data_IF_473973221491
#
_entry.id   IF_473973221491
#
_cell.length_a   1.000
_cell.length_b   1.000
_cell.length_c   1.000
_cell.angle_alpha   90.00
_cell.angle_beta   90.00
_cell.angle_gamma   90.00
#
_symmetry.space_group_name_H-M   'P 1'
#
loop_
_entity.id
_entity.type
_entity.pdbx_description
1 polymer ?
#
# COMPACT_ATOMS: atom_id res chain seq x y z
N UNK A 1 -23.32 -6.15 -1.80
CA UNK A 1 -22.53 -6.40 -0.46
C UNK A 1 -22.85 -5.84 0.35
N UNK A 2 -22.87 -6.21 1.52
CA UNK A 2 -23.47 -6.02 2.71
C UNK A 2 -23.33 -4.73 3.23
N UNK A 3 -24.51 -3.77 3.64
CA UNK A 3 -24.61 -2.58 3.32
C UNK A 3 -24.31 -1.77 4.84
N UNK A 4 -24.18 -2.89 6.30
CA UNK A 4 -24.00 -2.56 7.66
C UNK A 4 -22.70 -3.15 7.67
N UNK A 5 -22.06 -3.78 7.10
CA UNK A 5 -20.85 -4.89 7.80
C UNK A 5 -19.71 -4.75 6.55
N UNK A 6 -20.12 -4.70 4.98
CA UNK A 6 -19.87 -4.37 4.00
C UNK A 6 -18.44 -3.35 4.06
N UNK A 7 -17.38 -2.88 3.34
CA UNK A 7 -16.94 -1.82 2.71
C UNK A 7 -18.01 -0.19 2.61
N UNK A 8 -17.66 0.94 2.70
CA UNK A 8 -18.15 1.96 2.23
C UNK A 8 -18.21 2.33 0.80
N UNK A 9 -18.99 2.55 0.36
CA UNK A 9 -19.43 2.74 -1.47
C UNK A 9 -18.61 3.96 -1.49
N UNK A 10 -18.34 4.26 -2.10
CA UNK A 10 -17.42 5.99 -3.17
C UNK A 10 -18.36 6.97 -2.46
N UNK A 11 -19.90 6.83 -2.55
CA UNK A 11 -20.41 7.69 -2.20
C UNK A 11 -20.15 7.68 -0.81
N UNK A 12 -20.80 7.02 -0.06
CA UNK A 12 -20.67 6.92 1.06
C UNK A 12 -19.17 7.54 2.23
N UNK A 13 -17.75 7.16 1.15
CA UNK A 13 -16.60 6.90 1.56
C UNK A 13 -16.48 8.66 1.63
N UNK A 14 -17.19 9.42 0.27
CA UNK A 14 -16.50 11.09 0.12
C UNK A 14 -17.34 11.93 1.20
N UNK A 15 -18.68 11.36 1.20
CA UNK A 15 -19.49 11.63 2.50
C UNK A 15 -18.75 11.60 3.53
N UNK A 16 -18.23 10.14 4.41
CA UNK A 16 -17.33 10.42 5.42
C UNK A 16 -16.21 11.46 5.27
N UNK A 17 -15.70 11.43 4.38
CA UNK A 17 -14.33 12.58 4.31
C UNK A 17 -14.27 14.28 4.34
N UNK A 18 -15.86 14.29 3.57
CA UNK A 18 -16.26 15.78 3.63
C UNK A 18 -17.05 15.97 5.47
N UNK A 19 -17.76 15.30 6.01
CA UNK A 19 -18.53 15.31 7.02
C UNK A 19 -17.36 15.47 8.26
N UNK A 20 -16.53 14.42 8.32
CA UNK A 20 -15.06 14.25 9.09
C UNK A 20 -14.09 15.88 8.68
N UNK A 21 -14.12 16.55 7.48
CA UNK A 21 -13.44 17.66 7.37
C UNK A 21 -14.16 19.07 7.37
N UNK A 22 -15.71 18.68 7.96
CA UNK A 22 -16.72 19.80 8.61
C UNK A 22 -16.89 19.76 10.06
N UNK A 23 -16.70 18.39 10.47
CA UNK A 23 -16.75 18.57 11.61
C UNK A 23 -14.98 18.68 12.24
N UNK A 24 -14.38 18.63 12.07
CA UNK A 24 -12.55 19.25 12.12
C UNK A 24 -12.51 20.90 12.57
N UNK A 25 -13.43 21.67 10.98
CA UNK A 25 -13.68 22.94 11.41
C UNK A 25 -14.19 23.58 12.41
N UNK A 26 -15.43 23.01 12.47
CA UNK A 26 -16.37 23.25 13.61
C UNK A 26 -16.32 22.50 14.99
N UNK A 27 -15.03 22.01 14.71
CA UNK A 27 -14.60 21.41 16.31
C UNK A 27 -16.00 20.75 17.14
N UNK A 28 -16.53 19.45 16.27
CA UNK A 28 -17.60 18.64 16.65
C UNK A 28 -16.88 17.30 16.68
N UNK A 29 -15.51 17.27 16.40
CA UNK A 29 -14.44 16.16 16.61
C UNK A 29 -13.12 16.88 17.10
N UNK A 30 -12.50 15.53 18.29
CA UNK A 30 -11.03 16.92 19.06
C UNK A 30 -10.05 16.12 18.43
N UNK A 31 -9.17 16.71 18.00
CA UNK A 31 -7.81 16.17 17.54
C UNK A 31 -7.40 15.15 17.26
N UNK A 32 -7.24 14.54 18.74
CA UNK A 32 -6.81 13.23 18.95
C UNK A 32 -7.62 11.98 18.29
N UNK A 33 -9.11 12.00 18.28
CA UNK A 33 -10.36 11.13 17.53
C UNK A 33 -10.01 11.52 15.80
N UNK A 34 -9.61 12.60 15.56
CA UNK A 34 -9.45 12.95 13.85
C UNK A 34 -8.27 12.43 13.71
N UNK A 35 -7.36 12.63 14.23
CA UNK A 35 -6.29 12.04 13.77
C UNK A 35 -5.99 9.94 14.08
N UNK A 36 -6.90 9.29 15.13
CA UNK A 36 -7.05 8.21 15.25
C UNK A 36 -7.89 7.74 13.71
N UNK A 37 -8.79 8.89 13.45
CA UNK A 37 -9.74 8.31 12.69
C UNK A 37 -8.98 8.32 10.81
N UNK A 38 -8.10 9.42 10.59
CA UNK A 38 -7.46 9.34 9.81
C UNK A 38 -6.27 8.44 9.10
N UNK A 39 -5.75 8.15 10.22
CA UNK A 39 -4.53 6.91 10.24
C UNK A 39 -5.20 5.66 10.15
N UNK A 40 -7.13 5.14 10.73
CA UNK A 40 -7.32 4.30 10.28
C UNK A 40 -7.68 3.92 8.82
N UNK A 41 -8.81 5.50 8.02
CA UNK A 41 -8.97 5.42 7.03
C UNK A 41 -7.30 5.23 5.85
N UNK A 42 -6.32 5.94 6.12
CA UNK A 42 -5.50 5.84 5.69
C UNK A 42 -4.76 5.10 5.52
N UNK A 43 -4.09 4.41 6.39
CA UNK A 43 -3.72 3.39 6.61
C UNK A 43 -4.13 1.56 7.00
N UNK A 44 -5.00 1.41 6.86
CA UNK A 44 -5.73 0.47 7.08
C UNK A 44 -5.52 -0.22 8.60
N UNK A 45 -5.10 0.70 9.07
CA UNK A 45 -4.33 0.04 10.48
C UNK A 45 -5.61 -0.50 11.27
N UNK A 46 -5.19 -1.46 12.10
CA UNK A 46 -6.06 -1.79 13.84
C UNK A 46 -6.34 -1.05 14.85
N UNK A 47 -7.23 -1.07 15.66
CA UNK A 47 -7.76 -0.33 16.75
C UNK A 47 -6.23 -0.35 17.94
N UNK A 48 -5.87 -1.97 18.07
CA UNK A 48 -4.79 -2.32 18.38
C UNK A 48 -3.77 -1.55 18.17
N UNK A 49 -3.48 -1.67 16.77
CA UNK A 49 -2.35 -0.80 16.03
C UNK A 49 -2.24 0.42 16.79
N UNK A 50 -2.60 1.27 16.69
CA UNK A 50 -2.91 2.59 17.08
C UNK A 50 -2.69 2.45 19.02
N UNK A 51 -3.44 1.86 19.48
CA UNK A 51 -3.29 1.31 21.20
C UNK A 51 -2.01 1.42 21.39
N UNK A 52 -1.16 0.62 20.67
CA UNK A 52 0.11 0.30 20.90
C UNK A 52 1.33 1.01 20.60
N UNK A 53 0.82 2.89 19.85
CA UNK A 53 1.78 3.45 18.84
C UNK A 53 2.27 4.43 20.32
N UNK A 54 3.54 5.06 20.09
CA UNK A 54 4.22 5.64 21.05
C UNK A 54 4.72 6.87 19.99
N UNK A 55 4.87 8.19 20.79
CA UNK A 55 5.23 9.30 19.72
C UNK A 55 6.99 9.24 19.63
N UNK A 56 7.74 8.24 19.91
CA UNK A 56 9.09 7.73 19.11
C UNK A 56 8.45 7.15 17.77
N UNK A 57 7.52 6.54 17.23
CA UNK A 57 7.08 5.45 16.45
C UNK A 57 6.70 6.55 15.34
N UNK A 58 6.32 8.04 15.36
CA UNK A 58 6.93 8.74 14.27
C UNK A 58 7.55 9.39 14.10
N UNK A 59 8.27 9.52 12.76
CA UNK A 59 9.89 10.03 12.42
C UNK A 59 9.57 11.11 10.96
N UNK A 60 10.06 12.26 11.64
CA UNK A 60 9.81 13.30 10.29
C UNK A 60 10.59 12.86 8.99
N UNK A 61 9.80 13.19 8.13
CA UNK A 61 10.39 12.82 6.91
C UNK A 61 11.80 13.95 6.37
N UNK A 62 12.86 14.55 5.82
CA UNK A 62 13.54 15.37 5.63
C UNK A 62 12.92 16.02 4.62
N UNK A 63 13.29 17.86 4.97
CA UNK A 63 12.42 18.52 3.97
C UNK A 63 12.55 18.97 2.61
N UNK A 64 13.50 17.82 1.63
CA UNK A 64 13.78 17.79 0.57
C UNK A 64 12.52 17.18 -0.21
N UNK A 65 12.06 15.74 0.24
CA UNK A 65 11.24 14.91 -0.57
C UNK A 65 9.97 14.40 -0.10
N UNK A 66 9.68 15.24 1.93
CA UNK A 66 8.48 15.49 1.47
C UNK A 66 7.13 14.67 2.37
N UNK A 67 7.88 13.41 2.81
CA UNK A 67 6.60 12.37 3.42
C UNK A 67 7.06 11.96 4.47
N UNK A 68 6.45 12.31 5.84
CA UNK A 68 6.66 12.09 6.63
C UNK A 68 6.27 10.20 7.05
N UNK A 69 7.01 9.48 8.28
CA UNK A 69 6.78 7.99 8.36
C UNK A 69 6.39 8.05 9.39
N UNK A 70 5.78 6.70 9.84
CA UNK A 70 5.26 6.05 10.72
C UNK A 70 5.52 4.53 11.37
N UNK A 71 6.41 4.11 12.05
CA UNK A 71 6.90 2.68 12.44
C UNK A 71 5.62 1.88 13.06
N UNK A 72 4.49 1.22 11.93
CA UNK A 72 3.63 1.07 12.83
C UNK A 72 3.99 -0.47 14.22
N UNK A 73 3.47 -0.74 14.84
CA UNK A 73 3.74 -2.25 15.53
C UNK A 73 2.41 -3.13 14.97
N UNK A 74 3.42 -4.41 14.68
CA UNK A 74 2.06 -5.33 14.36
C UNK A 74 1.66 -6.44 15.42
N UNK A 75 0.29 -6.53 15.08
CA UNK A 75 -0.84 -6.82 15.71
C UNK A 75 -0.53 -8.75 15.35
N UNK A 76 0.18 -9.50 16.25
CA UNK A 76 0.35 -10.98 16.08
C UNK A 76 -0.21 -11.64 16.92
N UNK A 77 -0.59 -11.16 18.09
CA UNK A 77 -1.98 -11.49 18.92
C UNK A 77 -2.80 -11.48 19.21
N UNK A 78 -3.94 -12.32 19.54
CA UNK A 78 -5.18 -11.44 19.76
C UNK A 78 -5.31 -10.60 20.99
N UNK A 79 -5.50 -9.36 21.43
CA UNK A 79 -5.70 -7.96 22.31
C UNK A 79 -4.47 -8.22 22.88
N UNK A 80 -3.30 -8.64 22.85
CA UNK A 80 -2.18 -7.62 23.35
C UNK A 80 -1.52 -7.18 22.70
N UNK A 81 -1.14 -5.61 23.70
CA UNK A 81 -0.18 -5.01 23.00
C UNK A 81 1.38 -5.08 22.71
N UNK A 82 1.66 -5.71 21.31
CA UNK A 82 3.27 -6.26 20.95
C UNK A 82 3.67 -5.58 20.16
N UNK A 83 4.86 -5.03 20.85
CA UNK A 83 5.90 -3.65 20.12
C UNK A 83 6.99 -4.64 19.46
N UNK A 84 7.12 -6.26 19.24
CA UNK A 84 8.46 -6.86 19.23
C UNK A 84 8.49 -6.92 17.56
N UNK A 85 7.64 -6.46 16.46
CA UNK A 85 7.76 -6.49 15.22
C UNK A 85 7.04 -4.96 14.71
N UNK A 86 7.44 -4.16 13.67
CA UNK A 86 6.79 -2.87 12.89
C UNK A 86 6.90 -2.76 11.48
N UNK A 87 5.94 -2.11 11.29
CA UNK A 87 6.03 -1.73 9.32
C UNK A 87 5.63 -0.32 9.87
N UNK A 88 7.01 -0.28 8.58
CA UNK A 88 6.79 1.92 8.23
C UNK A 88 6.05 1.76 7.62
N UNK A 89 5.61 3.09 7.46
CA UNK A 89 4.09 3.55 6.83
C UNK A 89 4.04 5.13 6.24
N UNK A 90 4.04 5.38 5.04
CA UNK A 90 4.38 6.36 4.79
C UNK A 90 2.98 7.27 5.00
N UNK A 91 3.06 8.46 5.61
CA UNK A 91 1.48 9.50 5.79
C UNK A 91 2.15 10.82 4.42
N UNK A 92 1.01 11.27 4.08
CA UNK A 92 1.10 12.16 3.09
C UNK A 92 1.42 13.62 4.39
N UNK A 93 1.88 14.82 3.84
CA UNK A 93 2.51 15.89 4.12
C UNK A 93 1.52 16.28 5.28
N UNK A 94 0.24 16.64 4.57
CA UNK A 94 -0.55 17.18 5.61
C UNK A 94 -1.06 16.14 6.77
N UNK A 95 -1.43 14.98 6.96
CA UNK A 95 -1.98 14.12 7.86
C UNK A 95 -0.55 14.13 8.72
N UNK A 96 1.27 13.65 8.38
CA UNK A 96 2.05 13.69 9.09
C UNK A 96 2.58 15.39 9.51
N UNK A 97 2.47 16.66 9.14
CA UNK A 97 2.47 17.87 9.40
C UNK A 97 1.63 17.72 11.22
N UNK A 98 -0.30 17.65 10.66
CA UNK A 98 -0.79 17.81 11.35
C UNK A 98 -0.85 16.77 13.06
N UNK A 99 -0.15 15.30 12.59
CA UNK A 99 0.21 14.57 13.71
C UNK A 99 1.52 15.01 14.71
N UNK A 100 2.33 15.77 13.72
CA UNK A 100 3.16 16.17 14.49
C UNK A 100 3.15 17.48 15.68
N UNK A 101 2.48 18.12 15.18
CA UNK A 101 1.75 19.37 15.76
C UNK A 101 1.46 18.82 17.38
N UNK A 102 0.54 17.76 16.60
CA UNK A 102 0.19 17.04 17.49
C UNK A 102 0.71 16.31 18.86
N UNK A 103 2.22 15.97 18.48
CA UNK A 103 2.99 15.32 19.31
C UNK A 103 3.48 16.23 20.29
N UNK A 104 3.95 17.19 19.27
CA UNK A 104 4.63 18.76 20.14
C UNK A 104 3.67 19.34 21.07
N UNK A 105 2.25 19.27 21.13
CA UNK A 105 1.17 19.66 22.04
C UNK A 105 1.78 18.84 23.19
N UNK A 106 1.20 17.55 22.92
CA UNK A 106 1.18 16.10 23.83
C UNK A 106 3.02 16.73 24.88
N UNK A 107 3.69 16.83 24.28
CA UNK A 107 5.06 17.03 24.94
C UNK A 107 5.12 17.92 25.85
N UNK A 108 3.99 19.02 25.33
CA UNK A 108 3.89 20.64 26.41
C UNK A 108 3.19 20.27 27.69
N UNK A 109 1.87 19.56 27.03
CA UNK A 109 1.00 19.10 28.31
C UNK A 109 2.40 17.88 29.37
N UNK A 110 2.77 17.28 29.15
CA UNK A 110 3.50 15.77 29.77
C UNK A 110 4.45 16.36 30.01
N UNK A 111 4.96 17.41 29.83
CA UNK A 111 6.48 18.40 30.64
C UNK A 111 6.67 17.82 32.00
N UNK A 112 6.01 18.58 32.46
CA UNK A 112 5.47 18.11 34.03
C UNK A 112 5.65 17.30 34.91
N UNK A 113 5.40 16.18 34.06
CA UNK A 113 5.70 14.56 34.49
C UNK A 113 6.69 13.72 34.60
N UNK A 114 7.80 14.21 34.63
CA UNK A 114 9.08 13.64 34.28
C UNK A 114 9.35 12.07 33.56
N UNK A 115 7.99 12.19 32.77
CA UNK A 115 7.96 11.11 32.02
C UNK A 115 8.40 11.23 30.65
N UNK A 116 9.17 9.94 30.12
CA UNK A 116 10.15 10.27 28.79
C UNK A 116 8.87 10.44 27.35
N UNK A 117 8.89 11.54 27.01
CA UNK A 117 7.79 11.68 25.89
C UNK A 117 7.75 10.92 24.46
N UNK A 118 8.82 10.39 24.25
CA UNK A 118 9.14 9.23 23.59
C UNK A 118 8.39 8.16 23.86
N UNK A 119 8.82 7.49 25.16
CA UNK A 119 7.82 6.65 25.23
C UNK A 119 5.98 7.08 26.01
N UNK A 120 5.75 7.55 25.59
CA UNK A 120 4.76 8.59 25.99
C UNK A 120 3.47 7.42 24.71
N UNK A 121 2.58 6.39 24.54
CA UNK A 121 1.09 6.47 23.70
C UNK A 121 1.24 8.07 23.27
N UNK A 122 1.03 7.49 21.72
CA UNK A 122 0.57 8.71 21.11
C UNK A 122 -0.67 9.16 21.09
N UNK A 123 -1.46 8.24 21.98
CA UNK A 123 -3.09 8.81 22.03
C UNK A 123 -3.14 8.40 23.53
N UNK A 124 -3.00 8.86 24.36
CA UNK A 124 -3.04 9.04 26.24
C UNK A 124 -4.08 8.74 26.53
N UNK A 125 -4.74 7.87 27.32
CA UNK A 125 -5.81 7.93 28.32
C UNK A 125 -5.78 9.61 28.91
N UNK A 126 -7.42 10.07 29.30
CA UNK A 126 -7.61 11.28 29.37
C UNK A 126 -7.28 11.14 30.72
N UNK A 127 -7.63 9.57 31.67
CA UNK A 127 -7.77 9.83 32.91
C UNK A 127 -6.59 8.43 33.43
N UNK A 128 -5.95 8.58 34.30
CA UNK A 128 -5.55 7.51 35.04
C UNK A 128 -6.83 6.28 35.48
N UNK A 129 -6.13 5.19 35.32
CA UNK A 129 -6.93 4.03 36.16
C UNK A 129 -6.39 3.42 37.08
N UNK A 130 -6.84 3.16 38.25
CA UNK A 130 -6.68 2.79 39.67
C UNK A 130 -5.35 1.48 39.27
N UNK A 131 -5.85 1.10 38.19
CA UNK A 131 -4.62 -0.35 37.68
C UNK A 131 -3.62 0.20 36.82
N UNK A 132 -2.96 0.21 36.89
CA UNK A 132 -1.35 0.37 36.02
C UNK A 132 -1.36 -0.60 34.36
N UNK A 133 -1.15 -0.35 33.87
CA UNK A 133 -1.10 -0.94 32.30
C UNK A 133 -0.02 -1.54 32.29
N UNK A 134 0.68 -2.74 31.87
CA UNK A 134 1.40 -3.73 32.39
C UNK A 134 2.94 -2.74 32.15
N UNK A 135 4.38 -2.94 32.69
CA UNK A 135 5.16 -2.09 32.53
C UNK A 135 5.70 -1.71 31.20
N UNK A 136 5.83 -0.16 30.99
CA UNK A 136 6.13 0.12 29.63
C UNK A 136 4.81 0.18 28.79
N UNK A 137 3.58 0.29 29.47
CA UNK A 137 2.47 0.47 28.73
C UNK A 137 1.63 1.63 29.23
N UNK A 138 2.14 2.47 30.49
CA UNK A 138 1.92 3.33 31.22
C UNK A 138 0.73 4.61 30.00
N UNK A 139 -0.34 4.50 30.50
CA UNK A 139 -1.07 5.68 29.59
C UNK A 139 -1.92 5.23 28.63
N UNK A 140 -1.76 3.72 27.99
CA UNK A 140 -1.64 3.10 26.59
C UNK A 140 -3.52 2.87 26.72
N UNK A 141 -4.44 3.17 25.77
CA UNK A 141 -5.53 3.20 25.64
C UNK A 141 -5.36 1.76 25.58
N UNK A 142 -6.75 0.87 25.73
CA UNK A 142 -7.04 -0.52 25.20
C UNK A 142 -7.45 -0.64 23.81
N UNK A 143 -7.42 -1.42 22.73
CA UNK A 143 -8.13 -1.15 21.56
C UNK A 143 -9.05 -1.34 21.27
N UNK A 144 -9.87 -1.77 22.49
CA UNK A 144 -11.47 -1.90 22.55
C UNK A 144 -11.61 -0.32 22.81
N UNK A 145 -11.15 0.79 23.85
CA UNK A 145 -11.34 1.93 24.07
C UNK A 145 -11.04 2.90 22.44
N UNK A 146 -10.41 2.76 22.31
CA UNK A 146 -9.69 3.40 20.45
C UNK A 146 -10.68 3.30 19.53
N UNK A 147 -11.32 1.64 19.87
CA UNK A 147 -12.37 1.41 18.62
C UNK A 147 -13.87 1.93 19.05
N UNK A 148 -13.78 2.40 20.41
CA UNK A 148 -15.28 2.90 20.68
C UNK A 148 -15.26 4.31 20.58
N UNK A 149 -13.90 5.33 21.02
CA UNK A 149 -13.59 6.35 20.63
C UNK A 149 -14.31 6.80 18.72
N UNK A 150 -13.28 6.21 18.31
CA UNK A 150 -13.73 6.14 16.71
C UNK A 150 -14.90 5.70 16.24
N UNK A 151 -15.79 4.91 16.46
CA UNK A 151 -17.06 4.68 16.03
C UNK A 151 -18.04 5.70 16.96
N UNK A 152 -17.72 6.06 18.12
CA UNK A 152 -18.24 7.50 18.59
C UNK A 152 -18.21 8.77 17.99
N UNK A 153 -16.95 9.00 17.41
CA UNK A 153 -16.60 10.19 16.66
C UNK A 153 -17.11 10.49 15.24
N UNK A 154 -17.42 9.37 14.77
CA UNK A 154 -17.45 9.27 13.38
C UNK A 154 -19.19 9.07 13.39
N UNK A 155 -19.75 8.29 13.87
CA UNK A 155 -20.97 7.67 13.80
C UNK A 155 -22.45 9.15 14.68
N UNK A 156 -21.04 10.08 15.07
CA UNK A 156 -22.39 11.39 15.68
C UNK A 156 -22.24 12.45 14.21
N UNK A 157 -21.44 12.15 13.48
CA UNK A 157 -21.81 12.98 12.22
C UNK A 157 -22.57 12.68 11.26
N UNK A 158 -23.83 12.11 11.39
CA UNK A 158 -24.94 11.57 10.70
C UNK A 158 -24.84 10.78 9.42
N UNK A 159 -23.97 10.21 8.96
CA UNK A 159 -23.66 9.92 7.53
C UNK A 159 -24.82 8.78 7.35
N UNK A 160 -25.71 9.15 5.56
CA UNK A 160 -26.14 8.85 5.41
C UNK A 160 -25.87 7.98 4.03
N UNK A 161 -26.51 6.99 4.12
CA UNK A 161 -26.11 5.99 2.97
C UNK A 161 -27.66 6.06 1.68
N UNK A 162 -27.51 5.46 0.90
CA UNK A 162 -28.30 5.61 -0.53
C UNK A 162 -28.88 4.18 -0.23
N UNK A 163 -28.06 2.98 0.14
CA UNK A 163 -28.47 1.69 0.51
C UNK A 163 -29.25 1.39 1.82
N UNK A 164 -29.16 2.33 2.73
CA UNK A 164 -29.80 1.93 3.32
C UNK A 164 -30.95 3.68 4.06
N UNK A 165 -31.95 3.15 4.25
CA UNK A 165 -32.85 3.76 4.60
C UNK A 165 -32.40 4.41 6.49
N UNK A 166 -31.55 5.03 6.76
CA UNK A 166 -30.71 5.44 7.62
C UNK A 166 -29.71 5.48 7.58
N UNK A 167 -29.02 5.59 9.18
CA UNK A 167 -27.87 6.41 9.64
C UNK A 167 -26.64 5.06 8.66
N UNK A 168 -25.39 5.74 8.15
CA UNK A 168 -24.39 4.27 7.88
C UNK A 168 -23.80 3.92 9.19
N UNK A 169 -23.49 2.51 9.64
CA UNK A 169 -22.78 2.03 11.11
C UNK A 169 -21.20 1.91 10.37
N UNK A 170 -20.72 3.34 11.18
CA UNK A 170 -19.18 3.41 10.79
C UNK A 170 -18.23 2.27 12.03
N UNK A 171 -17.63 1.48 11.90
CA UNK A 171 -16.85 0.86 12.88
C UNK A 171 -15.85 0.56 12.31
N UNK A 172 -14.39 0.52 13.34
CA UNK A 172 -13.16 -0.08 12.77
C UNK A 172 -13.02 -0.71 12.00
N UNK A 173 -13.60 -2.26 11.63
CA UNK A 173 -13.82 -2.86 11.21
C UNK A 173 -14.01 -2.80 9.40
N UNK A 174 -14.95 -1.86 8.95
CA UNK A 174 -15.69 -1.33 8.23
C UNK A 174 -14.90 -0.55 7.81
N UNK A 175 -14.23 0.15 8.49
CA UNK A 175 -13.08 1.36 7.90
C UNK A 175 -11.98 0.18 7.35
N UNK A 176 -11.52 -0.98 7.71
CA UNK A 176 -10.86 -1.22 7.35
C UNK A 176 -10.95 -2.00 5.92
N UNK A 177 -11.84 -2.74 6.19
CA UNK A 177 -12.66 -3.24 4.63
C UNK A 177 -12.59 -2.01 3.38
N UNK A 178 -13.11 -1.30 4.25
CA UNK A 178 -13.11 0.10 3.10
C UNK A 178 -11.91 0.41 2.25
N UNK A 179 -10.86 0.53 2.96
CA UNK A 179 -9.62 0.59 2.89
C UNK A 179 -8.68 -0.71 2.01
N UNK A 180 -9.16 -1.74 2.20
CA UNK A 180 -8.91 -3.25 1.78
C UNK A 180 -9.31 -3.13 0.02
N UNK A 181 -10.82 -2.52 0.40
CA UNK A 181 -11.69 -2.90 -1.08
C UNK A 181 -11.18 -1.99 -1.92
N UNK A 182 -11.13 -0.19 -1.64
CA UNK A 182 -10.46 0.98 -2.20
C UNK A 182 -8.44 0.90 -2.77
N UNK A 183 -8.27 0.12 -2.17
CA UNK A 183 -6.79 -0.67 -2.35
C UNK A 183 -6.80 -1.58 -3.78
N UNK A 184 -7.99 -2.48 -3.85
CA UNK A 184 -8.35 -3.49 -4.49
C UNK A 184 -8.30 -2.38 -5.52
N UNK A 185 -9.54 -2.31 -5.62
CA UNK A 185 -10.21 -0.81 -6.58
C UNK A 185 -8.96 -0.26 -7.60
N UNK A 186 -8.26 0.17 -6.83
CA UNK A 186 -7.14 1.00 -7.21
C UNK A 186 -5.81 0.47 -7.80
N UNK A 187 -6.40 -1.76 -7.89
CA UNK A 187 -5.59 -2.00 -8.84
C UNK A 187 -4.57 -3.12 -7.96
N UNK A 188 -4.37 -2.38 -6.51
CA UNK A 188 -3.06 -2.90 -5.79
C UNK A 188 -2.81 -4.65 -5.59
N UNK A 189 -1.87 -5.16 -5.94
CA UNK A 189 -2.11 -6.67 -5.86
C UNK A 189 -2.37 -7.43 -4.23
N UNK A 190 -2.80 -8.10 -4.51
CA UNK A 190 -3.41 -8.83 -3.48
C UNK A 190 -2.46 -9.17 -1.96
N UNK A 191 -0.81 -9.66 -2.42
CA UNK A 191 0.21 -9.46 -1.93
C UNK A 191 0.33 -8.02 -1.20
N UNK A 192 0.06 -7.33 -1.52
CA UNK A 192 0.32 -5.64 -0.75
C UNK A 192 -0.81 -5.02 -0.11
N UNK A 193 -1.67 -5.74 -0.59
CA UNK A 193 -2.87 -5.73 0.33
C UNK A 193 -2.98 -6.24 1.78
N UNK A 194 -2.15 -8.02 1.43
CA UNK A 194 -1.99 -8.18 3.01
C UNK A 194 -0.78 -8.27 3.69
N UNK A 195 -0.24 -6.99 2.75
CA UNK A 195 1.47 -6.74 3.91
C UNK A 195 0.64 -5.00 4.16
N UNK A 196 -0.24 -4.79 3.51
CA UNK A 196 -0.41 -3.22 4.65
C UNK A 196 -1.68 -3.34 5.27
N UNK A 197 -2.45 -4.64 5.21
CA UNK A 197 -2.89 -5.06 6.34
C UNK A 197 -2.65 -5.52 7.51
N UNK A 198 -1.05 -5.92 6.80
CA UNK A 198 -0.79 -6.46 8.42
C UNK A 198 -1.40 -8.44 8.52
N UNK A 199 -1.76 -8.67 7.32
CA UNK A 199 -1.97 -10.24 7.33
C UNK A 199 -0.62 -11.18 7.03
N UNK A 200 -0.67 -12.54 7.82
CA UNK A 200 0.37 -13.56 7.47
C UNK A 200 0.14 -14.03 6.02
N UNK A 201 -0.63 -14.25 5.37
CA UNK A 201 -1.49 -14.71 4.10
C UNK A 201 -2.41 -14.12 3.06
N UNK A 202 -2.67 -14.05 1.97
CA UNK A 202 -3.51 -13.76 0.75
C UNK A 202 -4.82 -13.97 1.30
N UNK A 203 -5.02 -15.38 1.49
CA UNK A 203 -6.40 -16.01 1.67
C UNK A 203 -7.56 -14.57 2.19
N UNK A 204 -7.06 -13.74 3.20
CA UNK A 204 -8.27 -13.10 3.75
C UNK A 204 -8.28 -11.80 2.83
N UNK A 205 -7.24 -11.20 1.99
CA UNK A 205 -7.25 -10.31 0.36
C UNK A 205 -8.20 -10.67 -0.63
N UNK A 206 -8.44 -11.93 -0.82
CA UNK A 206 -9.20 -12.66 -1.80
C UNK A 206 -10.76 -12.67 -1.40
N UNK A 207 -11.28 -12.24 0.18
CA UNK A 207 -12.84 -11.87 0.24
C UNK A 207 -12.70 -10.27 0.22
N UNK A 208 -11.94 -9.43 -0.01
CA UNK A 208 -12.02 -8.36 -0.66
C UNK A 208 -11.89 -8.00 -2.22
N UNK A 209 -11.20 -8.59 -2.90
CA UNK A 209 -10.51 -8.64 -4.23
C UNK A 209 -11.58 -9.72 -4.98
N UNK A 210 -12.26 -10.33 -4.29
CA UNK A 210 -13.35 -11.01 -4.97
C UNK A 210 -14.80 -10.26 -4.99
N UNK A 211 -15.13 -9.16 -4.16
CA UNK A 211 -15.69 -8.11 -3.89
C UNK A 211 -16.35 -7.16 -5.00
N UNK A 212 -15.44 -7.12 -6.17
CA UNK A 212 -15.27 -6.13 -6.64
C UNK A 212 -15.15 -6.15 -8.02
N UNK A 213 -16.22 -6.25 -8.63
CA UNK A 213 -16.49 -6.34 -10.16
C UNK A 213 -15.54 -4.95 -10.83
N UNK A 214 -15.12 -4.33 -10.00
CA UNK A 214 -14.18 -2.88 -10.72
C UNK A 214 -12.06 -3.37 -10.84
N UNK A 215 -12.51 -4.22 -9.66
CA UNK A 215 -10.83 -5.02 -9.76
C UNK A 215 -10.25 -5.24 -11.03
N UNK A 216 -11.24 -5.94 -11.48
CA UNK A 216 -11.27 -7.10 -12.44
C UNK A 216 -11.21 -6.74 -13.99
N UNK A 217 -10.85 -5.37 -13.94
CA UNK A 217 -10.86 -4.17 -15.28
C UNK A 217 -9.81 -3.46 -15.36
N UNK A 218 -9.21 -3.39 -14.92
CA UNK A 218 -8.34 -2.37 -15.42
C UNK A 218 -6.59 -2.82 -14.91
N UNK A 219 -5.77 -3.36 -15.03
CA UNK A 219 -4.17 -3.34 -14.75
C UNK A 219 -3.45 -2.04 -15.80
N UNK A 220 -3.50 -1.00 -14.95
CA UNK A 220 -3.38 -0.01 -16.17
C UNK A 220 -2.21 0.41 -16.07
N UNK A 221 -1.12 0.80 -17.35
CA UNK A 221 0.11 0.93 -17.55
C UNK A 221 0.64 2.20 -16.48
N UNK A 222 -0.10 2.87 -15.89
CA UNK A 222 -0.21 3.88 -14.63
C UNK A 222 0.46 2.95 -13.20
N UNK A 223 -0.68 2.06 -13.25
CA UNK A 223 -0.09 1.31 -11.69
C UNK A 223 0.73 0.39 -12.09
N UNK A 224 1.42 -0.15 -13.13
CA UNK A 224 2.48 -0.87 -13.72
C UNK A 224 3.81 0.24 -13.44
N UNK A 225 3.67 1.39 -13.67
CA UNK A 225 4.73 2.29 -13.42
C UNK A 225 4.72 2.65 -11.80
N UNK A 226 3.16 2.84 -11.04
CA UNK A 226 3.68 3.17 -9.42
C UNK A 226 4.16 2.24 -8.61
N UNK A 227 4.33 0.89 -9.12
CA UNK A 227 4.00 -0.59 -8.48
C UNK A 227 5.75 -1.07 -8.74
N UNK A 228 6.14 -1.15 -10.14
CA UNK A 228 7.70 -1.30 -10.33
C UNK A 228 8.89 -0.71 -9.33
N UNK A 229 9.13 0.50 -8.22
CA UNK A 229 9.97 0.84 -7.56
C UNK A 229 9.70 -0.29 -6.20
N UNK A 230 8.77 -0.82 -6.34
CA UNK A 230 8.74 -1.50 -4.61
C UNK A 230 8.04 -2.74 -5.08
N UNK A 231 8.24 -3.56 -6.19
CA UNK A 231 8.22 -4.54 -6.87
C UNK A 231 8.73 -5.76 -6.62
N UNK A 232 10.32 -5.35 -6.98
CA UNK A 232 11.68 -5.89 -6.97
C UNK A 232 11.34 -7.08 -8.12
N UNK A 233 10.61 -6.86 -8.95
CA UNK A 233 10.86 -7.63 -10.07
C UNK A 233 11.56 -8.22 -11.14
N UNK A 234 12.38 -7.37 -11.53
CA UNK A 234 13.60 -7.33 -12.13
C UNK A 234 14.49 -7.24 -11.16
N UNK A 235 15.46 -8.61 -11.94
CA UNK A 235 17.15 -8.64 -10.80
C UNK A 235 18.17 -8.87 -12.38
N UNK A 236 18.05 -8.58 -13.43
CA UNK A 236 18.89 -8.54 -14.74
C UNK A 236 19.75 -7.09 -14.73
N UNK A 237 20.81 -6.92 -16.14
CA UNK A 237 21.46 -6.38 -15.66
C UNK A 237 21.06 -5.33 -17.16
N UNK A 238 21.07 -4.18 -17.03
CA UNK A 238 20.23 -3.14 -18.28
C UNK A 238 22.05 -3.03 -19.25
N UNK A 239 21.87 -3.34 -20.17
CA UNK A 239 23.34 -2.83 -20.89
C UNK A 239 23.20 -1.82 -21.78
N UNK A 240 23.87 -1.29 -22.45
CA UNK A 240 23.69 -0.37 -24.00
C UNK A 240 23.47 -0.67 -25.03
N UNK A 241 24.13 -1.58 -25.49
CA UNK A 241 24.49 -2.37 -26.94
C UNK A 241 24.99 -4.29 -26.74
N UNK A 242 24.37 -4.99 -27.87
CA UNK A 242 24.77 -5.84 -27.81
C UNK A 242 25.98 -6.72 -27.60
N UNK A 243 27.46 -5.25 -28.00
CA UNK A 243 28.43 -5.66 -27.91
C UNK A 243 28.95 -5.90 -25.93
N UNK A 244 28.10 -5.23 -24.88
CA UNK A 244 28.01 -4.97 -24.01
C UNK A 244 27.65 -6.53 -23.02
N UNK A 245 26.78 -7.30 -23.94
CA UNK A 245 26.20 -8.58 -23.70
C UNK A 245 27.54 -9.62 -22.98
N UNK A 246 27.25 -9.91 -21.92
CA UNK A 246 27.44 -11.50 -21.52
C UNK A 246 28.39 -12.18 -22.41
N UNK A 247 27.28 -12.50 -23.37
CA UNK A 247 27.47 -13.38 -24.60
C UNK A 247 26.92 -12.57 -26.30
N UNK A 248 27.90 -12.14 -26.60
CA UNK A 248 27.35 -11.15 -28.09
C UNK A 248 27.30 -11.59 -28.83
N UNK A 249 26.24 -11.84 -29.62
CA UNK A 249 26.33 -12.22 -31.13
C UNK A 249 24.57 -13.24 -31.39
N UNK A 250 24.04 -13.52 -32.60
CA UNK A 250 22.63 -13.48 -32.58
C UNK A 250 21.94 -14.84 -31.88
N UNK A 251 22.64 -15.88 -31.22
CA UNK A 251 22.53 -16.91 -30.26
C UNK A 251 21.67 -16.69 -28.59
N UNK A 252 22.06 -14.77 -28.07
CA UNK A 252 21.69 -14.35 -27.23
C UNK A 252 20.81 -13.51 -26.96
N UNK A 253 20.35 -13.05 -28.54
CA UNK A 253 19.50 -12.15 -28.82
C UNK A 253 17.98 -12.52 -28.04
N UNK A 254 17.70 -11.78 -27.38
CA UNK A 254 15.72 -11.84 -27.52
C UNK A 254 15.08 -11.35 -28.00
N UNK A 255 14.50 -12.13 -29.02
CA UNK A 255 13.77 -11.52 -30.24
C UNK A 255 11.99 -11.85 -29.80
N UNK A 256 10.70 -11.06 -30.16
CA UNK A 256 9.89 -11.88 -29.85
C UNK A 256 8.97 -10.59 -31.05
N UNK A 257 8.28 -11.56 -32.03
CA UNK A 257 7.91 -10.70 -33.61
C UNK A 257 6.45 -10.79 -32.86
N UNK A 258 5.86 -11.01 -31.77
CA UNK A 258 4.18 -10.25 -31.59
C UNK A 258 4.41 -9.15 -30.81
N UNK A 259 6.01 -8.50 -30.35
CA UNK A 259 6.02 -6.71 -29.40
C UNK A 259 6.43 -6.68 -30.64
N UNK A 260 7.28 -7.12 -31.74
CA UNK A 260 7.92 -6.31 -33.06
C UNK A 260 8.32 -7.05 -33.97
N UNK A 261 6.88 -6.51 -35.11
CA UNK A 261 7.03 -7.71 -36.09
C UNK A 261 8.22 -7.01 -37.31
N UNK A 262 9.44 -6.33 -37.38
CA UNK A 262 10.65 -6.57 -37.69
C UNK A 262 11.65 -6.80 -37.23
N UNK A 263 11.42 -7.71 -35.61
CA UNK A 263 12.36 -8.50 -35.45
C UNK A 263 13.34 -8.12 -34.43
N UNK A 264 13.46 -6.64 -34.40
CA UNK A 264 13.97 -6.01 -33.20
C UNK A 264 14.75 -6.36 -32.24
N UNK A 265 15.70 -7.04 -31.79
CA UNK A 265 16.27 -7.75 -30.27
C UNK A 265 15.87 -6.49 -29.20
N UNK A 266 15.05 -7.01 -28.29
CA UNK A 266 14.85 -6.39 -27.16
C UNK A 266 15.95 -6.39 -25.89
N UNK A 267 16.75 -7.96 -26.14
CA UNK A 267 17.63 -7.74 -25.07
C UNK A 267 18.34 -8.56 -25.23
N UNK A 268 19.52 -9.23 -24.28
CA UNK A 268 20.64 -10.48 -24.66
C UNK A 268 20.03 -11.31 -23.37
N UNK A 269 20.73 -12.35 -23.41
CA UNK A 269 20.59 -13.47 -22.48
C UNK A 269 21.99 -14.09 -22.58
N UNK A 270 22.05 -13.98 -20.74
CA UNK A 270 23.76 -14.40 -20.45
C UNK A 270 23.99 -15.88 -20.12
N UNK A 271 22.85 -16.62 -20.06
CA UNK A 271 22.86 -18.15 -19.96
C UNK A 271 23.38 -18.64 -20.84
N UNK A 272 24.07 -19.65 -20.50
CA UNK A 272 24.99 -20.35 -21.56
C UNK A 272 24.40 -22.04 -21.73
N UNK A 273 23.15 -21.66 -21.28
CA UNK A 273 22.38 -23.25 -21.49
C UNK A 273 21.63 -22.97 -21.98
N UNK A 274 20.32 -24.04 -22.51
CA UNK A 274 18.86 -23.90 -23.35
C UNK A 274 17.93 -23.43 -22.16
N UNK A 275 16.95 -22.53 -22.72
CA UNK A 275 16.11 -22.08 -21.36
C UNK A 275 14.82 -21.89 -22.11
N UNK A 276 14.08 -22.85 -21.96
CA UNK A 276 12.42 -23.57 -22.26
C UNK A 276 11.33 -22.36 -21.34
N UNK A 277 11.70 -21.66 -20.73
CA UNK A 277 10.50 -20.48 -20.59
C UNK A 277 10.20 -19.19 -21.79
N UNK A 278 9.26 -19.41 -21.26
CA UNK A 278 8.88 -18.29 -22.62
C UNK A 278 8.90 -17.00 -22.65
N UNK A 279 10.10 -16.16 -23.28
CA UNK A 279 11.07 -15.35 -23.71
C UNK A 279 10.13 -14.40 -24.50
N UNK A 280 9.70 -12.92 -24.08
CA UNK A 280 11.16 -12.48 -22.68
C UNK A 280 10.13 -12.43 -21.29
N UNK A 281 8.55 -12.89 -21.62
CA UNK A 281 8.01 -13.05 -20.50
C UNK A 281 8.81 -13.32 -19.43
N UNK A 282 8.92 -14.50 -18.90
CA UNK A 282 10.26 -15.02 -17.84
C UNK A 282 11.45 -14.12 -17.74
N UNK A 283 11.57 -13.70 -18.55
CA UNK A 283 13.24 -12.94 -18.96
C UNK A 283 12.61 -11.32 -17.77
N UNK A 284 11.60 -11.04 -18.07
CA UNK A 284 11.34 -9.59 -17.21
C UNK A 284 10.65 -10.21 -15.29
N UNK A 285 10.11 -11.08 -15.53
CA UNK A 285 9.93 -12.19 -14.27
C UNK A 285 11.49 -12.15 -13.35
N UNK A 286 12.11 -11.36 -13.17
CA UNK A 286 12.88 -11.95 -12.43
C UNK A 286 14.37 -12.47 -13.12
N UNK A 287 14.23 -12.95 -14.44
CA UNK A 287 16.11 -13.59 -14.39
C UNK A 287 17.08 -12.90 -14.22
N UNK A 288 17.75 -12.91 -13.71
CA UNK A 288 19.41 -12.77 -13.35
C UNK A 288 19.97 -12.77 -14.51
N UNK A 289 19.84 -14.08 -15.67
CA UNK A 289 20.65 -13.88 -16.90
C UNK A 289 20.47 -12.47 -17.99
N UNK A 290 19.11 -12.03 -17.68
CA UNK A 290 18.80 -10.91 -18.56
C UNK A 290 19.21 -9.91 -18.46
N UNK A 291 19.58 -9.32 -19.77
CA UNK A 291 20.50 -8.25 -20.81
C UNK A 291 19.49 -7.71 -21.31
N UNK A 292 18.59 -6.48 -20.31
CA UNK A 292 17.77 -5.60 -21.11
C UNK A 292 18.62 -4.62 -21.76
N UNK A 293 18.43 -4.25 -23.55
CA UNK A 293 19.23 -3.36 -24.15
C UNK A 293 18.56 -1.45 -23.56
N UNK A 294 19.44 -0.80 -23.83
CA UNK A 294 18.89 0.82 -23.51
C UNK A 294 17.53 1.06 -24.54
N UNK A 295 17.87 0.86 -25.16
CA UNK A 295 17.35 1.20 -26.31
C UNK A 295 16.26 0.28 -27.03
N UNK A 296 16.25 -0.93 -26.69
CA UNK A 296 15.28 -2.10 -26.20
C UNK A 296 13.69 -1.57 -26.75
N UNK A 297 12.93 -2.04 -27.50
CA UNK A 297 11.24 -1.58 -27.49
C UNK A 297 10.60 -2.16 -26.14
N UNK A 298 11.30 -1.57 -25.20
CA UNK A 298 10.43 -2.06 -23.78
C UNK A 298 9.00 -1.29 -23.50
N UNK A 299 8.51 -0.10 -24.05
CA UNK A 299 7.74 0.34 -23.81
C UNK A 299 6.77 -1.04 -25.04
N UNK A 300 6.86 -1.01 -26.11
CA UNK A 300 6.18 -1.82 -26.70
C UNK A 300 5.54 -3.35 -26.85
N UNK A 301 7.08 -3.93 -25.67
CA UNK A 301 6.85 -4.94 -24.80
C UNK A 301 5.57 -4.86 -23.34
N UNK A 302 5.70 -3.48 -22.83
CA UNK A 302 4.60 -3.43 -21.57
C UNK A 302 3.58 -3.65 -22.63
N UNK A 303 3.56 -2.97 -23.12
CA UNK A 303 2.13 -2.59 -23.98
C UNK A 303 1.14 -4.00 -24.70
N UNK A 304 2.75 -4.70 -25.33
CA UNK A 304 1.66 -6.09 -25.32
C UNK A 304 1.66 -6.76 -24.30
N UNK A 305 2.08 -7.26 -23.26
CA UNK A 305 2.28 -7.34 -21.95
C UNK A 305 0.35 -7.08 -21.54
N UNK A 306 0.04 -5.90 -21.41
CA UNK A 306 -1.14 -5.47 -21.19
C UNK A 306 -2.03 -6.42 -21.76
N UNK A 307 -2.98 -5.74 -23.21
CA UNK A 307 -2.69 -6.15 -23.98
C UNK A 307 -3.35 -7.49 -24.07
N UNK A 308 -2.23 -9.00 -23.71
CA UNK A 308 -2.59 -9.77 -23.87
C UNK A 308 -3.02 -10.32 -22.32
N UNK A 309 -2.82 -9.86 -21.42
CA UNK A 309 -3.83 -9.88 -20.37
C UNK A 309 -4.84 -9.14 -20.14
N UNK A 310 -5.32 -8.14 -20.59
CA UNK A 310 -7.04 -7.62 -21.22
C UNK A 310 -7.71 -8.62 -22.03
N UNK A 311 -7.05 -9.07 -23.07
CA UNK A 311 -7.75 -10.34 -23.52
C UNK A 311 -7.72 -11.88 -22.78
N UNK A 312 -6.96 -12.16 -22.26
CA UNK A 312 -6.99 -13.22 -21.01
C UNK A 312 -8.15 -13.23 -19.58
N UNK A 313 -8.03 -11.94 -19.67
CA UNK A 313 -9.27 -11.45 -18.65
C UNK A 313 -10.83 -11.63 -19.64
N UNK A 314 -11.06 -11.08 -20.86
CA UNK A 314 -12.20 -11.28 -21.42
C UNK A 314 -12.54 -13.00 -21.78
N UNK A 315 -11.63 -13.89 -21.83
CA UNK A 315 -11.71 -14.98 -22.67
C UNK A 315 -11.23 -15.98 -21.50
N UNK A 316 -11.13 -16.06 -20.33
CA UNK A 316 -10.50 -17.29 -19.44
C UNK A 316 -10.88 -16.39 -17.93
N UNK A 317 -10.60 -17.32 -16.71
CA UNK A 317 -10.60 -16.83 -15.59
C UNK A 317 -9.58 -16.03 -15.44
N UNK A 318 -10.07 -14.77 -14.63
CA UNK A 318 -9.29 -13.75 -14.05
C UNK A 318 -7.51 -14.29 -13.14
N UNK A 319 -7.71 -15.67 -12.73
CA UNK A 319 -6.23 -16.34 -11.95
C UNK A 319 -5.68 -16.42 -13.20
N UNK A 320 -5.87 -17.07 -14.35
CA UNK A 320 -5.04 -17.53 -15.99
C UNK A 320 -4.34 -16.05 -16.22
N UNK A 321 -5.05 -14.88 -16.32
CA UNK A 321 -5.01 -13.24 -16.58
C UNK A 321 -3.65 -13.30 -15.62
N UNK A 322 -3.66 -13.88 -14.28
CA UNK A 322 -3.05 -12.73 -13.21
C UNK A 322 -1.57 -13.14 -13.07
N UNK A 323 -0.89 -14.65 -14.08
CA UNK A 323 -0.39 -15.04 -14.19
C UNK A 323 1.60 -14.10 -14.55
N UNK A 324 0.86 -13.61 -15.87
CA UNK A 324 2.43 -12.62 -16.08
C UNK A 324 2.28 -11.21 -15.04
N UNK A 325 1.59 -11.10 -14.40
CA UNK A 325 1.34 -9.77 -13.65
C UNK A 325 2.43 -9.58 -12.93
N UNK A 326 3.62 -10.10 -12.55
CA UNK A 326 4.83 -10.02 -12.28
C UNK A 326 5.66 -9.89 -13.66
N UNK A 327 6.15 -10.07 -14.79
CA UNK A 327 6.21 -9.90 -16.02
C UNK A 327 6.21 -8.45 -16.48
N UNK A 328 4.36 -7.73 -15.84
CA UNK A 328 4.58 -6.68 -16.67
C UNK A 328 5.49 -6.07 -15.69
N UNK A 329 5.46 -5.82 -14.37
CA UNK A 329 5.95 -5.09 -13.40
C UNK A 329 7.48 -5.34 -13.59
N UNK A 330 8.31 -6.35 -13.51
CA UNK A 330 9.38 -5.89 -14.44
C UNK A 330 10.17 -5.60 -15.46
N UNK A 331 9.04 -5.78 -16.49
CA UNK A 331 9.21 -4.67 -17.85
C UNK A 331 8.94 -3.03 -17.52
N UNK A 332 8.01 -2.74 -16.62
CA UNK A 332 7.94 -0.95 -16.16
C UNK A 332 9.18 -0.79 -15.45
N UNK A 333 9.88 -1.92 -13.95
CA UNK A 333 11.14 -1.56 -13.85
C UNK A 333 12.01 -1.49 -15.00
N UNK A 334 12.68 -2.11 -15.86
CA UNK A 334 13.28 -1.86 -16.92
C UNK A 334 13.01 -0.42 -17.44
N UNK A 335 11.76 -0.46 -18.33
CA UNK A 335 11.60 1.23 -18.55
C UNK A 335 12.25 2.46 -17.27
N UNK A 336 11.68 1.91 -16.51
CA UNK A 336 12.03 3.08 -15.10
C UNK A 336 13.61 3.34 -15.30
N UNK A 337 14.43 2.41 -15.19
CA UNK A 337 15.28 2.52 -14.64
C UNK A 337 16.60 2.67 -16.60
N UNK A 338 15.66 2.01 -17.41
CA UNK A 338 16.19 2.85 -18.35
C UNK A 338 16.16 4.20 -18.95
N UNK A 339 15.10 5.28 -18.70
CA UNK A 339 14.82 6.52 -18.48
C UNK A 339 16.04 7.08 -17.37
N UNK A 340 16.62 6.36 -16.26
CA UNK A 340 17.13 7.28 -15.66
C UNK A 340 18.95 6.83 -16.05
N UNK A 341 19.00 6.03 -16.78
CA UNK A 341 20.41 5.79 -16.91
C UNK A 341 20.72 6.81 -18.35
N UNK A 342 19.35 7.42 -18.89
CA UNK A 342 19.03 8.09 -19.81
C UNK A 342 19.30 9.70 -20.17
N UNK A 343 18.77 9.65 -18.77
CA UNK A 343 19.11 11.55 -17.94
C UNK A 343 20.02 11.66 -17.17
N UNK A 344 21.01 10.52 -16.87
CA UNK A 344 22.67 10.86 -16.20
C UNK A 344 23.38 10.72 -17.10
N UNK A 345 22.69 10.46 -18.50
CA UNK A 345 24.37 10.65 -19.61
C UNK A 345 23.86 12.18 -20.65
#
# INVERSE_FOLDING_TARGET
>A
MDPYEGPLTDSEFEDLQAKIKQAAITGRISEPKLLMSYLMIALGIRPIQIASLKCKDFIQGPLAIDDHLLNVPRAKQKNTLDRSEFRLRKLNRELGDRLKSYIQTLSKKHSKKNTNIADLPMFPKERQHRFPDGPGFEFHCTAQAIGIKISRALNSLDLNSERLNGKTPITPVRLRRSFATRAAEEGWSSLIIAELMDHTDTRHVEVYAGLTTKIKAKFSRQIAFDLAPISQAFSGKIIASESDASRPGPSSRIIDLRIDRNGAPIASCGKNSQCDFSRPYACYNGCYDFEPWLDGPHEAALDHMLARREHLLATTDSKIAAINDRSILGCAQVILRCRELLEKK
#
